data_IF_412613901713
#
_entry.id   IF_412613901713
#
_cell.length_a   1.000
_cell.length_b   1.000
_cell.length_c   1.000
_cell.angle_alpha   90.00
_cell.angle_beta   90.00
_cell.angle_gamma   90.00
#
_symmetry.space_group_name_H-M   'P 1'
#
loop_
_entity.id
_entity.type
_entity.pdbx_description
1 polymer ?
#
# COMPACT_ATOMS: atom_id res chain seq x y z
N UNK A 1 29.00 -56.68 45.67
CA UNK A 1 28.94 -57.95 44.47
C UNK A 1 28.58 -56.59 43.52
N UNK A 2 29.42 -55.93 42.54
CA UNK A 2 30.23 -56.55 41.37
C UNK A 2 29.33 -56.39 39.79
N UNK A 3 29.60 -55.87 38.98
CA UNK A 3 30.56 -55.04 38.38
C UNK A 3 30.11 -54.57 36.46
N UNK A 4 30.04 -53.58 36.11
CA UNK A 4 30.58 -52.36 35.39
C UNK A 4 31.04 -53.22 33.94
N UNK A 5 30.90 -52.46 33.29
CA UNK A 5 31.27 -52.29 31.64
C UNK A 5 30.31 -50.68 30.68
N UNK A 6 30.87 -49.47 30.93
CA UNK A 6 31.83 -49.37 29.96
C UNK A 6 31.50 -49.47 28.44
N UNK A 7 31.14 -48.36 27.43
CA UNK A 7 31.43 -47.82 26.14
C UNK A 7 31.41 -46.48 25.72
N UNK A 8 32.13 -45.65 26.29
CA UNK A 8 32.97 -44.77 24.86
C UNK A 8 32.66 -43.30 24.21
N UNK A 9 33.06 -42.66 24.61
CA UNK A 9 32.99 -41.44 23.89
C UNK A 9 33.16 -41.76 22.40
N UNK A 10 32.68 -40.36 21.65
CA UNK A 10 32.81 -39.76 20.52
C UNK A 10 32.79 -38.19 20.92
N UNK A 11 33.96 -37.45 20.98
CA UNK A 11 34.08 -35.73 20.90
C UNK A 11 34.02 -35.50 19.61
N UNK A 12 32.88 -34.73 19.37
CA UNK A 12 33.52 -33.70 18.02
C UNK A 12 33.51 -32.25 18.72
N UNK A 13 34.21 -31.22 18.23
CA UNK A 13 34.70 -30.39 18.64
C UNK A 13 34.51 -29.18 18.34
N UNK A 14 34.06 -28.16 18.61
CA UNK A 14 33.82 -26.59 18.08
C UNK A 14 34.44 -26.09 17.20
N UNK A 15 34.27 -25.55 16.24
CA UNK A 15 34.52 -24.08 15.35
C UNK A 15 33.17 -23.32 14.95
N UNK A 16 33.33 -22.43 15.24
CA UNK A 16 33.58 -21.33 14.92
C UNK A 16 33.70 -20.56 13.46
N UNK A 17 32.15 -20.22 13.28
CA UNK A 17 31.73 -18.98 12.16
C UNK A 17 31.66 -17.99 12.69
N UNK A 18 32.65 -16.98 13.03
CA UNK A 18 31.78 -15.86 13.31
C UNK A 18 32.80 -14.87 12.72
N UNK A 19 33.36 -14.81 11.78
CA UNK A 19 34.38 -13.98 10.87
C UNK A 19 33.23 -13.24 9.26
N UNK A 20 32.37 -12.61 9.36
CA UNK A 20 31.66 -11.67 8.07
C UNK A 20 31.11 -10.56 8.36
N UNK A 21 30.97 -10.02 9.74
CA UNK A 21 30.46 -8.83 9.57
C UNK A 21 31.71 -7.57 9.36
N UNK A 22 33.06 -7.97 9.82
CA UNK A 22 34.24 -7.23 9.14
C UNK A 22 34.90 -6.79 7.99
N UNK A 23 34.75 -7.46 7.24
CA UNK A 23 34.73 -7.39 6.04
C UNK A 23 33.81 -6.25 5.32
N UNK A 24 32.70 -6.01 5.31
CA UNK A 24 31.68 -4.92 4.88
C UNK A 24 32.18 -3.71 5.55
N UNK A 25 32.92 -3.48 6.91
CA UNK A 25 32.73 -2.44 7.75
C UNK A 25 34.19 -1.69 7.27
N UNK A 26 35.30 -2.47 6.15
CA UNK A 26 36.34 -2.07 6.28
C UNK A 26 36.67 -1.16 4.57
N UNK A 27 35.15 -2.00 3.80
CA UNK A 27 34.88 -0.93 2.53
C UNK A 27 34.46 0.22 2.98
N UNK A 28 33.20 0.29 3.66
CA UNK A 28 32.74 1.27 3.76
C UNK A 28 33.32 2.76 4.70
N UNK A 29 34.43 2.62 5.54
CA UNK A 29 35.84 2.86 5.84
C UNK A 29 37.14 3.72 4.92
N UNK A 30 36.99 2.90 3.85
CA UNK A 30 37.42 3.52 2.77
C UNK A 30 36.92 4.72 1.81
N UNK A 31 35.72 4.31 1.78
CA UNK A 31 35.17 5.43 1.19
C UNK A 31 34.55 6.70 1.61
N UNK A 32 35.09 6.83 2.69
CA UNK A 32 35.03 8.33 3.41
C UNK A 32 36.56 8.83 3.35
N UNK A 33 37.51 8.44 3.12
CA UNK A 33 38.75 8.92 3.60
C UNK A 33 39.33 9.76 2.54
N UNK A 34 38.86 9.80 1.35
CA UNK A 34 39.28 10.76 0.05
C UNK A 34 38.64 11.42 -0.37
N UNK A 35 38.09 12.28 0.33
CA UNK A 35 37.59 13.88 0.27
C UNK A 35 37.49 15.13 1.24
N UNK A 36 39.05 15.66 0.88
CA UNK A 36 39.36 16.76 1.32
C UNK A 36 40.35 17.67 0.48
N UNK A 37 40.57 18.75 0.55
CA UNK A 37 41.31 19.41 -0.12
C UNK A 37 40.89 19.60 -1.80
N UNK A 38 40.26 20.74 -1.97
CA UNK A 38 40.80 22.11 -2.68
C UNK A 38 40.24 23.34 -2.39
N UNK A 39 41.15 24.52 -1.91
CA UNK A 39 40.82 25.65 -1.91
C UNK A 39 41.10 26.79 -2.60
N UNK A 40 40.44 27.82 -2.98
CA UNK A 40 40.92 29.25 -3.53
C UNK A 40 40.02 29.89 -4.20
N UNK A 41 39.30 31.40 -3.19
CA UNK A 41 39.19 32.48 -3.97
C UNK A 41 37.98 32.76 -4.41
N UNK A 42 37.25 33.72 -3.99
CA UNK A 42 37.06 34.80 -3.00
C UNK A 42 37.07 36.26 -3.87
N UNK A 43 35.65 36.63 -4.03
CA UNK A 43 35.22 37.99 -4.18
C UNK A 43 33.45 38.07 -4.08
N UNK A 44 32.77 38.52 -2.83
CA UNK A 44 33.72 40.02 -2.37
C UNK A 44 32.75 40.95 -2.71
N UNK A 45 31.32 40.94 -2.68
CA UNK A 45 30.88 42.23 -2.48
C UNK A 45 29.43 42.14 -1.06
N UNK A 46 29.69 42.96 -0.42
CA UNK A 46 29.07 43.46 1.02
C UNK A 46 28.37 44.36 0.66
N UNK A 47 26.91 44.71 0.68
CA UNK A 47 26.25 45.50 0.85
C UNK A 47 25.57 45.14 2.11
N UNK A 48 25.51 46.69 3.09
CA UNK A 48 25.34 46.60 4.41
C UNK A 48 23.97 46.80 4.94
N UNK A 49 23.78 46.13 6.16
CA UNK A 49 22.37 46.22 7.05
C UNK A 49 21.58 47.37 6.52
N UNK A 50 20.25 46.92 7.01
CA UNK A 50 19.08 47.83 7.41
C UNK A 50 17.88 46.79 8.27
N UNK A 51 17.92 46.73 9.53
CA UNK A 51 16.79 46.53 10.11
C UNK A 51 15.39 47.23 10.12
N UNK A 52 14.48 46.33 9.16
CA UNK A 52 13.07 46.69 9.24
C UNK A 52 12.49 44.88 9.46
N UNK A 53 11.40 44.49 10.37
CA UNK A 53 10.33 45.00 11.02
C UNK A 53 9.50 44.76 9.87
N UNK A 54 8.54 43.83 10.54
CA UNK A 54 7.35 43.64 9.90
C UNK A 54 7.12 43.38 8.45
N UNK A 55 7.23 41.62 8.04
CA UNK A 55 5.24 41.39 7.56
C UNK A 55 5.77 40.09 7.27
N UNK A 56 5.35 39.10 7.67
CA UNK A 56 5.38 37.53 6.89
C UNK A 56 4.28 37.83 6.51
N UNK A 57 4.30 38.16 5.27
CA UNK A 57 2.76 37.78 4.05
C UNK A 57 2.12 36.41 4.24
N UNK A 58 0.80 37.02 4.80
CA UNK A 58 -0.34 36.23 5.11
C UNK A 58 -0.31 35.76 3.81
N UNK A 59 0.10 34.34 3.22
CA UNK A 59 -0.52 33.61 1.84
C UNK A 59 -1.95 33.27 2.09
N UNK A 60 -3.16 34.29 1.72
CA UNK A 60 -3.73 34.39 1.36
C UNK A 60 -4.52 33.05 0.54
N UNK A 61 -4.50 31.96 1.52
CA UNK A 61 -4.73 30.69 1.26
C UNK A 61 -6.61 30.79 0.59
N UNK A 62 -6.67 30.14 -0.84
CA UNK A 62 -7.44 29.94 -1.65
C UNK A 62 -8.04 29.11 -0.86
N UNK A 63 -9.79 29.18 -0.76
CA UNK A 63 -10.54 28.15 -0.12
C UNK A 63 -10.65 27.03 -0.72
N UNK A 64 -9.84 26.13 -1.94
CA UNK A 64 -9.94 25.34 -2.17
C UNK A 64 -9.29 24.41 -1.54
N UNK A 65 -10.45 23.34 -1.17
CA UNK A 65 -10.17 22.55 -0.54
C UNK A 65 -8.36 21.56 -0.54
N UNK A 66 -8.01 22.17 0.78
CA UNK A 66 -6.68 21.32 0.54
C UNK A 66 -6.57 19.61 0.50
N UNK A 67 -6.22 19.32 -0.87
CA UNK A 67 -6.77 18.11 -1.41
C UNK A 67 -5.61 17.08 -0.42
N UNK A 68 -4.49 17.46 0.33
CA UNK A 68 -3.52 16.37 1.08
C UNK A 68 -3.68 16.90 2.58
N UNK A 69 -3.88 15.78 2.74
CA UNK A 69 -4.21 15.17 4.70
C UNK A 69 -3.22 16.26 5.33
N UNK A 70 -3.70 16.68 6.50
CA UNK A 70 -3.03 17.55 7.54
C UNK A 70 -1.99 16.91 7.68
N UNK A 71 -0.75 17.45 7.74
CA UNK A 71 0.61 17.01 8.21
C UNK A 71 0.50 16.33 9.48
N UNK A 72 1.14 15.18 9.80
CA UNK A 72 1.55 14.05 11.01
C UNK A 72 1.73 15.14 11.63
N UNK A 73 1.54 14.79 13.19
CA UNK A 73 1.99 15.78 14.87
C UNK A 73 3.14 15.90 15.02
N UNK A 74 3.89 16.36 15.10
CA UNK A 74 5.29 16.33 15.88
C UNK A 74 5.79 15.44 16.79
N UNK A 75 6.21 14.32 16.87
CA UNK A 75 6.75 13.21 17.58
C UNK A 75 7.20 14.17 19.27
N UNK A 76 6.53 13.48 20.31
CA UNK A 76 6.78 14.20 21.47
C UNK A 76 6.33 13.05 22.92
N UNK A 77 7.25 13.97 23.97
CA UNK A 77 7.65 13.02 25.17
C UNK A 77 5.86 12.47 25.59
N UNK A 78 5.02 11.05 25.73
CA UNK A 78 3.70 11.07 25.87
C UNK A 78 3.77 10.42 27.14
N UNK A 79 4.55 10.44 27.91
CA UNK A 79 4.53 9.98 29.72
C UNK A 79 3.34 10.97 30.18
N UNK A 80 2.19 10.31 30.73
CA UNK A 80 1.22 10.52 31.67
C UNK A 80 -0.23 11.37 30.64
N UNK A 81 0.72 11.10 29.48
CA UNK A 81 -0.55 12.04 28.50
C UNK A 81 -2.43 11.89 28.33
N UNK A 82 -2.31 10.05 28.37
CA UNK A 82 -3.57 9.45 28.17
C UNK A 82 -3.98 8.81 28.91
N UNK A 83 -3.07 8.26 30.26
CA UNK A 83 -3.43 7.40 31.24
C UNK A 83 -2.51 7.88 32.29
N UNK A 84 -3.44 9.02 33.17
CA UNK A 84 -3.08 9.35 34.58
C UNK A 84 -2.48 8.31 35.27
N UNK A 85 -1.71 8.93 36.50
CA UNK A 85 -0.79 8.34 37.45
C UNK A 85 -2.27 7.33 38.29
N UNK A 86 -3.16 8.37 38.67
CA UNK A 86 -4.08 7.48 39.04
C UNK A 86 -4.83 6.14 38.18
N UNK A 87 -5.43 6.36 36.78
CA UNK A 87 -5.35 5.67 36.29
C UNK A 87 -4.91 4.11 36.19
N UNK A 88 -3.26 4.94 35.79
CA UNK A 88 -2.26 3.64 35.70
C UNK A 88 -2.36 2.72 36.62
N UNK A 89 -2.24 3.52 38.05
CA UNK A 89 -2.63 2.56 39.30
C UNK A 89 -4.02 1.35 40.22
N UNK A 90 -5.08 2.01 39.29
CA UNK A 90 -6.59 1.97 38.81
C UNK A 90 -6.14 0.61 38.20
N UNK A 91 -5.34 0.67 36.97
CA UNK A 91 -5.49 -0.29 35.53
C UNK A 91 -3.94 -1.41 36.67
N UNK A 92 -3.41 -1.25 37.02
CA UNK A 92 -2.40 -2.50 37.93
C UNK A 92 -3.09 -2.97 39.21
N UNK A 93 -4.06 -2.55 39.81
CA UNK A 93 -4.96 -3.46 40.46
C UNK A 93 -6.26 -4.55 40.12
N UNK A 94 -5.99 -4.60 38.67
CA UNK A 94 -6.99 -5.31 37.98
C UNK A 94 -6.41 -6.44 37.45
N UNK A 95 -6.50 -7.61 38.17
CA UNK A 95 -5.80 -8.75 37.98
C UNK A 95 -6.69 -9.58 36.95
N UNK A 96 -8.12 -9.25 37.10
CA UNK A 96 -9.07 -9.98 35.49
C UNK A 96 -8.99 -9.35 34.66
N UNK A 97 -9.02 -9.83 33.45
CA UNK A 97 -9.01 -9.12 32.10
C UNK A 97 -10.50 -8.55 32.25
N UNK A 98 -11.57 -8.88 32.20
CA UNK A 98 -13.27 -8.34 32.21
C UNK A 98 -13.02 -6.69 32.96
N UNK A 99 -12.06 -7.53 34.65
CA UNK A 99 -11.86 -5.62 34.98
C UNK A 99 -11.39 -4.78 34.36
N UNK A 100 -9.95 -5.28 33.73
CA UNK A 100 -8.85 -4.35 33.73
C UNK A 100 -10.01 -3.51 31.86
N UNK A 101 -11.05 -4.12 31.19
CA UNK A 101 -11.43 -3.79 30.62
C UNK A 101 -12.94 -2.92 30.86
N UNK A 102 -13.52 -3.16 31.44
CA UNK A 102 -14.63 -2.31 32.41
C UNK A 102 -13.90 -0.61 33.05
N UNK A 103 -12.56 -0.99 33.69
CA UNK A 103 -12.14 0.45 33.57
C UNK A 103 -11.20 1.12 32.89
N UNK A 104 -10.83 0.28 31.85
CA UNK A 104 -10.76 0.96 30.03
C UNK A 104 -11.78 1.74 29.90
N UNK A 105 -12.87 0.99 29.63
CA UNK A 105 -13.78 1.41 29.03
C UNK A 105 -14.53 3.02 29.91
N UNK A 106 -14.49 2.79 30.94
CA UNK A 106 -14.72 4.20 32.02
C UNK A 106 -13.69 5.06 31.45
N UNK A 107 -12.61 4.79 32.13
CA UNK A 107 -11.45 5.50 31.05
C UNK A 107 -11.52 6.45 30.28
N UNK A 108 -11.71 5.74 29.11
CA UNK A 108 -11.90 5.62 27.65
C UNK A 108 -13.35 6.91 27.22
N UNK A 109 -14.23 6.81 28.24
CA UNK A 109 -15.65 7.48 28.13
C UNK A 109 -16.37 6.42 27.17
N UNK A 110 -16.35 5.50 26.52
CA UNK A 110 -16.99 4.66 25.77
C UNK A 110 -18.35 3.88 26.83
N UNK A 111 -19.10 4.73 26.21
CA UNK A 111 -20.41 4.81 27.19
C UNK A 111 -21.43 2.91 26.89
N UNK A 112 -21.23 2.63 25.48
CA UNK A 112 -21.55 0.85 25.33
C UNK A 112 -20.47 0.50 24.32
N UNK A 113 -19.92 -0.25 24.23
CA UNK A 113 -19.51 -1.08 23.32
C UNK A 113 -19.53 -1.85 22.48
N UNK A 114 -20.81 -2.38 22.91
CA UNK A 114 -21.75 -3.37 22.36
C UNK A 114 -22.79 -2.59 21.45
N UNK A 115 -22.79 -1.17 21.23
CA UNK A 115 -23.86 -0.50 20.43
C UNK A 115 -22.94 -0.04 19.32
N UNK A 116 -21.96 0.42 19.59
CA UNK A 116 -20.70 1.52 18.14
C UNK A 116 -19.29 0.14 18.31
N UNK A 117 -19.50 -0.55 17.02
CA UNK A 117 -17.79 -1.43 16.69
C UNK A 117 -16.68 -0.99 16.78
N UNK A 118 -16.59 0.73 16.19
CA UNK A 118 -15.54 1.69 16.56
C UNK A 118 -15.05 1.74 18.03
N UNK A 119 -15.71 1.54 18.74
CA UNK A 119 -15.51 1.69 20.41
C UNK A 119 -14.95 -0.15 20.85
N UNK A 120 -15.88 -0.76 20.33
CA UNK A 120 -15.43 -2.31 20.67
C UNK A 120 -13.88 -2.62 20.35
N UNK A 121 -13.33 -2.00 19.24
CA UNK A 121 -12.25 -2.16 18.43
C UNK A 121 -11.34 -1.75 19.32
N UNK A 122 -11.67 -0.28 19.55
CA UNK A 122 -10.52 0.29 20.75
C UNK A 122 -10.28 -0.07 21.50
N UNK A 123 -11.26 -0.27 22.65
CA UNK A 123 -11.82 -1.30 23.96
C UNK A 123 -10.29 -2.38 23.77
N UNK A 124 -10.56 -3.10 22.54
CA UNK A 124 -9.97 -4.43 22.02
C UNK A 124 -8.26 -3.89 22.39
N UNK A 125 -8.10 -2.82 21.33
CA UNK A 125 -7.08 -2.39 21.17
C UNK A 125 -6.17 -2.15 22.13
N UNK A 126 -6.69 -1.73 22.84
CA UNK A 126 -5.50 -1.22 24.16
C UNK A 126 -5.76 -2.39 25.41
N UNK A 127 -7.21 -2.91 25.60
CA UNK A 127 -6.44 -4.11 26.40
C UNK A 127 -5.71 -5.26 26.13
N UNK A 128 -5.35 -5.28 24.44
CA UNK A 128 -4.30 -6.08 24.19
C UNK A 128 -3.11 -5.70 24.51
N UNK A 129 -3.14 -4.23 24.28
CA UNK A 129 -1.86 -3.57 24.53
C UNK A 129 -1.19 -3.75 25.88
N UNK A 130 -2.06 -3.33 26.33
CA UNK A 130 -1.92 -3.75 28.39
C UNK A 130 -1.70 -5.34 28.76
N UNK A 131 -2.03 -6.28 28.29
CA UNK A 131 -1.97 -7.46 28.56
C UNK A 131 -0.22 -7.60 28.08
N UNK A 132 -0.21 -7.09 26.76
CA UNK A 132 1.38 -7.22 26.24
C UNK A 132 2.18 -6.75 27.50
N UNK A 133 1.72 -5.10 27.91
CA UNK A 133 2.66 -4.63 28.73
C UNK A 133 2.87 -5.47 29.97
N UNK A 134 1.96 -5.83 30.61
CA UNK A 134 1.98 -6.72 31.40
C UNK A 134 3.21 -8.15 31.53
N UNK A 135 2.94 -8.68 29.88
CA UNK A 135 3.94 -9.57 29.79
C UNK A 135 5.22 -9.93 29.76
N UNK A 136 5.24 -8.03 29.27
CA UNK A 136 7.21 -7.72 28.85
C UNK A 136 7.42 -7.10 30.26
N UNK A 137 6.34 -7.47 31.58
CA UNK A 137 7.30 -6.32 32.49
C UNK A 137 8.14 -4.86 33.11
N UNK A 138 6.88 -4.44 31.70
CA UNK A 138 6.76 -3.13 31.82
C UNK A 138 6.40 -1.76 32.88
N UNK A 139 7.08 -0.92 33.19
CA UNK A 139 6.81 -0.15 34.46
C UNK A 139 5.54 0.53 34.02
N UNK A 140 4.73 1.50 35.16
CA UNK A 140 3.64 2.09 35.02
C UNK A 140 4.11 3.34 34.03
N UNK A 141 4.86 3.78 33.80
CA UNK A 141 5.46 4.93 33.32
C UNK A 141 5.61 4.37 31.98
N UNK A 142 6.18 3.39 31.66
CA UNK A 142 6.25 2.75 30.14
C UNK A 142 4.68 2.11 29.75
N UNK A 143 4.27 1.84 30.04
CA UNK A 143 2.99 1.18 29.97
C UNK A 143 2.10 2.52 29.76
N UNK A 144 1.84 3.49 30.56
CA UNK A 144 1.11 4.63 30.18
C UNK A 144 1.49 5.17 29.08
N UNK A 145 2.95 5.58 28.92
CA UNK A 145 3.72 5.80 27.58
C UNK A 145 3.27 4.89 26.29
N UNK A 146 3.65 3.74 26.36
CA UNK A 146 3.28 2.51 25.53
C UNK A 146 1.79 2.72 24.58
N UNK A 147 1.01 3.07 25.85
CA UNK A 147 -0.74 3.03 25.50
C UNK A 147 -0.89 4.08 24.91
N UNK A 148 -0.25 5.69 25.31
CA UNK A 148 -0.63 6.79 24.60
C UNK A 148 -0.10 6.92 23.06
N UNK A 149 1.76 6.27 22.88
CA UNK A 149 2.33 6.10 21.34
C UNK A 149 0.86 5.42 20.82
N UNK A 150 0.67 4.39 20.88
CA UNK A 150 -0.15 3.86 20.13
C UNK A 150 -1.98 4.24 19.78
N UNK A 151 -2.07 5.15 20.70
CA UNK A 151 -3.42 5.70 20.87
C UNK A 151 -2.99 7.30 19.45
N UNK A 152 -2.05 7.90 19.68
CA UNK A 152 -1.38 8.85 18.80
C UNK A 152 -1.06 7.96 17.18
N UNK A 153 -0.38 7.01 17.49
CA UNK A 153 -0.47 6.23 16.42
C UNK A 153 -1.92 5.89 15.44
N UNK A 154 -2.66 5.29 16.65
CA UNK A 154 -3.94 5.44 15.97
C UNK A 154 -5.01 6.31 15.19
N UNK A 155 -5.13 7.55 15.94
CA UNK A 155 -4.98 9.00 15.45
C UNK A 155 -4.66 9.84 14.30
N UNK A 156 -3.87 8.84 14.08
CA UNK A 156 -2.60 9.78 12.80
C UNK A 156 -2.58 8.88 12.24
N UNK A 157 -2.80 7.07 12.09
CA UNK A 157 -4.14 6.56 10.65
C UNK A 157 -4.99 6.56 10.26
N UNK A 158 -5.94 7.35 11.24
CA UNK A 158 -7.33 7.56 11.05
C UNK A 158 -7.66 9.16 10.76
N UNK A 159 -6.35 10.05 10.49
CA UNK A 159 -6.72 11.22 9.91
C UNK A 159 -6.96 11.65 8.61
N UNK A 160 -6.33 10.56 7.59
CA UNK A 160 -7.28 11.07 6.41
C UNK A 160 -7.88 9.37 5.95
N UNK A 161 -8.82 9.51 4.81
CA UNK A 161 -9.10 8.17 4.16
C UNK A 161 -7.93 7.73 3.42
N UNK A 162 -7.03 8.36 2.84
CA UNK A 162 -5.89 8.00 2.26
C UNK A 162 -5.03 7.04 2.61
N UNK A 163 -4.19 5.96 2.05
CA UNK A 163 -3.27 5.68 2.36
C UNK A 163 -1.98 6.05 2.67
N UNK A 164 -1.52 5.57 4.07
CA UNK A 164 -0.42 7.02 4.77
C UNK A 164 0.28 5.93 5.60
N UNK A 165 0.50 4.41 5.44
CA UNK A 165 0.83 3.88 6.14
C UNK A 165 2.50 3.87 6.27
N UNK A 166 3.25 4.73 5.73
CA UNK A 166 4.87 4.89 5.32
C UNK A 166 4.69 5.49 6.22
N UNK A 167 3.80 7.13 5.95
CA UNK A 167 4.31 8.31 6.82
C UNK A 167 3.76 7.91 8.46
N UNK A 168 3.04 7.09 8.69
CA UNK A 168 2.44 6.35 9.70
C UNK A 168 3.80 5.44 10.68
N UNK A 169 4.27 4.79 9.56
CA UNK A 169 5.47 4.07 10.39
C UNK A 169 6.99 4.67 10.70
N UNK A 170 6.77 5.97 10.08
CA UNK A 170 7.87 6.83 9.95
C UNK A 170 7.75 7.66 11.42
N UNK A 171 6.41 8.29 11.50
CA UNK A 171 6.18 8.65 12.57
C UNK A 171 6.03 7.72 13.59
N UNK A 172 5.60 6.60 14.07
CA UNK A 172 5.47 5.41 14.49
C UNK A 172 7.24 5.59 15.39
N UNK A 173 8.01 5.10 14.55
CA UNK A 173 9.57 5.10 14.57
C UNK A 173 10.19 6.49 15.12
N UNK A 174 9.61 7.35 15.18
CA UNK A 174 10.36 8.70 15.50
C UNK A 174 9.91 9.12 16.80
N UNK A 175 8.43 8.70 17.05
CA UNK A 175 7.60 8.71 18.59
C UNK A 175 8.58 7.44 19.40
N UNK A 176 9.31 6.37 18.71
CA UNK A 176 9.99 5.41 20.06
C UNK A 176 11.25 6.12 20.10
N UNK A 177 11.64 6.19 19.39
CA UNK A 177 12.88 7.05 19.23
C UNK A 177 12.85 8.50 20.74
N UNK A 178 11.97 9.17 20.72
CA UNK A 178 11.90 10.09 21.59
C UNK A 178 12.03 9.24 23.06
N UNK A 179 11.25 7.98 23.17
CA UNK A 179 11.42 7.47 24.37
C UNK A 179 12.56 6.32 25.08
N UNK A 180 13.43 5.98 24.01
CA UNK A 180 14.76 5.17 23.63
C UNK A 180 16.12 6.34 23.48
N UNK A 181 16.29 7.41 23.30
CA UNK A 181 17.40 8.31 23.00
C UNK A 181 17.47 9.14 24.26
N UNK A 182 18.55 9.58 25.00
CA UNK A 182 18.23 10.64 25.99
C UNK A 182 18.86 11.85 25.17
N UNK A 183 18.12 12.65 25.28
CA UNK A 183 18.38 14.22 24.70
C UNK A 183 17.27 14.92 24.79
N UNK A 184 17.26 15.89 26.14
CA UNK A 184 16.42 16.08 26.68
C UNK A 184 16.43 17.67 26.08
N UNK A 185 15.36 18.62 25.60
CA UNK A 185 14.17 18.59 26.41
C UNK A 185 13.62 17.24 25.40
N UNK A 186 13.72 17.14 24.34
CA UNK A 186 13.04 16.54 23.31
C UNK A 186 12.71 14.88 23.50
N UNK A 187 13.64 13.77 24.20
CA UNK A 187 13.03 12.29 24.50
C UNK A 187 14.52 12.57 25.77
N UNK A 188 13.32 11.15 26.44
CA UNK A 188 13.70 10.59 27.44
C UNK A 188 13.88 9.00 27.25
N UNK A 189 15.47 8.73 27.85
CA UNK A 189 15.28 7.35 27.97
C UNK A 189 14.83 6.66 29.17
N UNK A 190 13.66 6.18 28.43
CA UNK A 190 12.43 5.41 29.81
C UNK A 190 12.85 3.21 28.88
N UNK A 191 12.89 3.40 27.54
CA UNK A 191 12.67 1.90 27.93
C UNK A 191 13.52 1.52 27.26
N UNK A 192 14.29 0.08 27.76
CA UNK A 192 15.20 -0.39 27.48
C UNK A 192 15.31 -0.55 25.90
N UNK A 193 16.52 -0.68 25.00
CA UNK A 193 16.86 -1.46 23.71
C UNK A 193 15.77 -2.34 23.23
N UNK A 194 16.01 -3.86 24.30
CA UNK A 194 15.33 -5.37 24.58
C UNK A 194 13.88 -4.98 24.39
N UNK A 195 13.21 -3.65 24.89
CA UNK A 195 11.68 -3.68 25.53
C UNK A 195 11.08 -2.77 23.89
N UNK A 196 11.88 -1.80 23.61
CA UNK A 196 11.88 -1.25 22.11
C UNK A 196 11.26 -1.69 21.19
N UNK A 197 12.28 -2.75 20.71
CA UNK A 197 12.36 -3.41 19.74
C UNK A 197 11.56 -4.51 19.87
N UNK A 198 10.96 -5.16 21.51
CA UNK A 198 9.47 -5.55 21.50
C UNK A 198 8.18 -4.85 20.97
N UNK A 199 8.00 -3.65 21.63
CA UNK A 199 7.03 -2.74 21.16
C UNK A 199 7.41 -2.89 19.69
N UNK A 200 8.32 -2.47 19.10
CA UNK A 200 8.09 -2.48 17.69
C UNK A 200 7.57 -3.63 16.93
N UNK A 201 8.04 -4.59 17.40
CA UNK A 201 7.42 -5.66 17.04
C UNK A 201 6.33 -6.18 17.05
N UNK A 202 5.32 -5.69 18.45
CA UNK A 202 4.62 -5.58 18.77
C UNK A 202 3.53 -5.28 17.86
N UNK A 203 3.66 -3.54 17.60
CA UNK A 203 2.96 -2.94 16.82
C UNK A 203 3.25 -3.09 15.67
N UNK A 204 3.80 -3.69 14.89
CA UNK A 204 3.93 -3.91 13.53
C UNK A 204 3.37 -5.75 13.34
N UNK A 205 3.00 -6.20 14.12
CA UNK A 205 2.71 -7.61 14.01
C UNK A 205 1.09 -7.59 14.59
N UNK A 206 0.44 -6.46 15.41
CA UNK A 206 -0.73 -6.20 15.53
C UNK A 206 -1.79 -4.92 14.78
N UNK A 207 -1.05 -4.03 15.08
CA UNK A 207 -1.56 -3.39 14.61
C UNK A 207 -1.32 -2.48 12.85
N UNK A 208 -0.35 -2.79 12.09
CA UNK A 208 0.45 -2.49 10.97
C UNK A 208 -0.09 -3.50 10.18
N UNK A 209 -0.07 -5.16 10.20
CA UNK A 209 -0.74 -6.21 9.80
C UNK A 209 -1.60 -6.29 9.41
N UNK A 210 -2.78 -5.37 10.55
CA UNK A 210 -4.14 -5.27 10.17
C UNK A 210 -4.84 -3.51 9.53
N UNK A 211 -3.72 -3.05 9.42
CA UNK A 211 -3.92 -1.39 9.04
C UNK A 211 -4.92 -0.91 8.28
N UNK A 212 -5.40 -1.89 6.86
CA UNK A 212 -6.33 -2.13 6.02
C UNK A 212 -7.49 -1.84 6.59
N UNK A 213 -7.92 -3.17 7.74
CA UNK A 213 -9.12 -3.06 8.55
C UNK A 213 -9.29 -1.89 9.41
N UNK A 214 -8.41 -1.68 10.06
CA UNK A 214 -8.36 -0.50 10.91
C UNK A 214 -8.76 0.70 10.04
N UNK A 215 -8.39 0.91 9.02
CA UNK A 215 -8.50 2.21 8.16
C UNK A 215 -9.91 1.99 7.96
N UNK A 216 -10.27 1.08 7.19
CA UNK A 216 -11.79 0.93 7.12
C UNK A 216 -12.74 0.97 7.54
N UNK A 217 -12.72 1.05 9.34
CA UNK A 217 -13.59 0.67 10.39
C UNK A 217 -13.61 2.33 10.51
N UNK A 218 -12.32 3.19 10.72
CA UNK A 218 -11.81 4.49 11.28
C UNK A 218 -12.22 5.54 9.96
N UNK A 219 -12.47 5.15 9.06
CA UNK A 219 -11.95 6.41 8.37
C UNK A 219 -13.67 6.53 7.25
N UNK A 220 -14.11 7.67 6.92
CA UNK A 220 -15.26 7.89 6.19
C UNK A 220 -14.85 7.27 4.89
N UNK A 221 -15.51 6.61 4.27
CA UNK A 221 -15.72 6.17 2.78
C UNK A 221 -15.58 7.35 1.85
N UNK A 222 -14.50 7.91 1.24
CA UNK A 222 -14.84 8.78 -0.36
C UNK A 222 -15.29 7.94 -0.88
N UNK A 223 -16.42 8.19 -1.65
CA UNK A 223 -16.92 7.96 -2.85
C UNK A 223 -16.68 9.62 -4.03
N UNK A 224 -16.71 9.31 -5.39
CA UNK A 224 -16.65 10.11 -6.23
C UNK A 224 -17.31 9.91 -7.10
N UNK A 225 -18.43 11.00 -7.25
CA UNK A 225 -19.47 10.55 -8.44
C UNK A 225 -19.18 11.66 -9.30
N UNK A 226 -18.37 11.02 -10.61
CA UNK A 226 -18.19 11.64 -11.81
C UNK A 226 -19.11 12.26 -12.38
N UNK A 227 -19.69 13.35 -13.03
CA UNK A 227 -20.56 14.00 -14.01
C UNK A 227 -19.99 13.90 -14.93
N UNK A 228 -20.41 13.21 -16.55
CA UNK A 228 -19.28 13.35 -17.23
C UNK A 228 -20.38 13.65 -18.47
N UNK A 229 -20.00 15.33 -19.01
CA UNK A 229 -20.95 16.35 -19.57
C UNK A 229 -20.35 16.14 -21.14
N UNK A 230 -20.88 15.26 -22.19
CA UNK A 230 -20.27 15.48 -23.33
C UNK A 230 -20.50 16.84 -23.88
N UNK A 231 -19.81 17.74 -24.71
CA UNK A 231 -19.99 18.66 -25.14
C UNK A 231 -21.43 17.93 -26.69
N UNK A 232 -22.14 18.65 -26.45
CA UNK A 232 -23.05 17.97 -28.06
C UNK A 232 -23.68 16.96 -27.89
N UNK A 233 -23.78 16.39 -26.86
CA UNK A 233 -24.76 15.24 -26.37
C UNK A 233 -26.31 15.66 -25.38
N UNK A 234 -27.45 15.88 -25.70
CA UNK A 234 -28.52 16.42 -24.94
C UNK A 234 -28.72 15.39 -23.28
N UNK A 235 -28.21 16.30 -22.50
CA UNK A 235 -28.46 15.49 -20.82
C UNK A 235 -29.91 14.59 -20.92
N UNK A 236 -29.28 13.10 -20.74
CA UNK A 236 -29.93 12.06 -20.08
C UNK A 236 -31.13 12.82 -19.84
N UNK A 237 -32.54 12.37 -20.17
CA UNK A 237 -33.78 12.79 -19.27
C UNK A 237 -33.73 11.82 -18.11
N UNK A 238 -33.79 12.37 -16.66
CA UNK A 238 -34.29 12.24 -15.43
C UNK A 238 -35.06 10.88 -15.74
N UNK A 239 -35.21 9.90 -15.47
CA UNK A 239 -35.71 8.37 -15.05
C UNK A 239 -36.72 9.27 -14.11
N UNK A 240 -38.30 8.84 -14.24
CA UNK A 240 -39.10 8.96 -13.44
C UNK A 240 -38.62 8.20 -11.67
N UNK A 241 -38.71 8.99 -10.73
CA UNK A 241 -38.31 7.93 -8.80
C UNK A 241 -39.59 7.13 -9.27
N UNK A 242 -39.19 5.45 -9.23
CA UNK A 242 -39.99 4.76 -8.58
C UNK A 242 -39.87 5.57 -6.88
N UNK A 243 -41.12 5.36 -6.50
CA UNK A 243 -41.27 5.53 -5.14
C UNK A 243 -40.58 4.39 -4.24
N UNK A 244 -39.60 5.12 -3.19
CA UNK A 244 -39.04 3.57 -2.29
C UNK A 244 -40.14 2.65 -1.97
N UNK A 245 -40.00 1.65 -1.34
CA UNK A 245 -40.44 0.62 -0.09
C UNK A 245 -39.03 0.02 0.10
N UNK A 246 -39.20 0.42 1.72
CA UNK A 246 -38.22 0.13 2.71
C UNK A 246 -38.06 -0.96 3.02
N UNK A 247 -36.82 -1.72 2.93
CA UNK A 247 -36.48 -2.84 4.29
C UNK A 247 -37.01 -4.72 3.55
N UNK A 248 -35.90 -4.65 3.46
CA UNK A 248 -35.74 -6.26 3.50
C UNK A 248 -34.09 -6.96 3.23
N UNK A 249 -33.19 -6.92 4.60
CA UNK A 249 -32.19 -7.78 4.62
C UNK A 249 -31.50 -8.57 3.57
N UNK A 250 -30.00 -7.97 3.73
CA UNK A 250 -29.10 -9.20 3.27
C UNK A 250 -29.34 -10.48 3.91
N UNK A 251 -29.32 -11.31 2.43
CA UNK A 251 -29.05 -12.35 2.44
C UNK A 251 -28.02 -12.68 1.44
N UNK A 252 -26.34 -13.12 1.83
CA UNK A 252 -25.49 -13.83 1.15
C UNK A 252 -26.16 -14.87 0.23
N UNK A 253 -25.44 -15.32 -0.94
CA UNK A 253 -24.61 -16.21 -1.42
C UNK A 253 -24.45 -16.74 -3.11
N UNK A 254 -23.49 -17.26 -3.47
CA UNK A 254 -22.12 -17.15 -4.10
C UNK A 254 -22.82 -17.74 -5.11
N UNK A 255 -22.32 -17.57 -6.61
CA UNK A 255 -22.50 -17.74 -8.20
C UNK A 255 -22.45 -19.28 -8.43
N UNK A 256 -23.40 -20.14 -9.04
CA UNK A 256 -23.72 -21.40 -9.75
C UNK A 256 -24.48 -21.20 -10.49
N UNK A 257 -23.93 -21.74 -11.81
CA UNK A 257 -24.40 -22.30 -13.08
C UNK A 257 -25.43 -22.67 -13.92
N UNK A 258 -25.66 -22.43 -15.13
CA UNK A 258 -26.99 -23.00 -16.12
C UNK A 258 -28.11 -23.52 -15.79
N UNK A 259 -28.50 -23.25 -17.05
CA UNK A 259 -29.70 -24.05 -17.59
C UNK A 259 -31.08 -23.86 -17.11
N UNK A 260 -32.19 -22.94 -17.30
CA UNK A 260 -32.96 -23.45 -17.92
C UNK A 260 -34.18 -22.56 -19.47
N UNK A 261 -34.15 -22.76 -19.76
CA UNK A 261 -35.31 -22.54 -21.12
C UNK A 261 -36.04 -21.32 -21.32
N UNK A 262 -35.54 -21.41 -22.65
CA UNK A 262 -36.91 -20.64 -24.11
C UNK A 262 -38.01 -20.69 -23.45
N UNK A 263 -38.70 -19.34 -23.12
CA UNK A 263 -39.92 -18.78 -23.52
C UNK A 263 -40.20 -17.34 -23.78
N UNK A 264 -40.79 -17.67 -24.82
CA UNK A 264 -41.20 -15.98 -25.52
C UNK A 264 -41.91 -14.66 -25.03
N UNK A 265 -41.28 -13.60 -25.11
CA UNK A 265 -42.25 -12.94 -25.50
C UNK A 265 -41.67 -11.82 -25.42
N UNK A 266 -42.04 -10.34 -26.33
CA UNK A 266 -43.21 -10.00 -27.33
C UNK A 266 -42.70 -9.27 -28.56
N UNK A 267 -43.22 -9.52 -29.67
CA UNK A 267 -43.23 -8.01 -30.57
C UNK A 267 -43.13 -6.62 -29.83
N UNK A 268 -42.13 -5.57 -30.01
CA UNK A 268 -42.81 -4.27 -29.99
C UNK A 268 -42.40 -3.45 -30.92
N UNK A 269 -43.21 -2.43 -31.40
CA UNK A 269 -42.61 -1.38 -32.56
C UNK A 269 -41.05 -1.45 -32.93
N UNK A 270 -41.11 -0.58 -33.75
CA UNK A 270 -39.59 -0.76 -34.44
C UNK A 270 -38.54 0.51 -33.42
N UNK A 271 -38.05 -0.31 -32.56
CA UNK A 271 -37.16 0.86 -31.43
C UNK A 271 -35.86 1.30 -32.31
N UNK A 272 -35.37 2.47 -32.10
CA UNK A 272 -34.19 2.87 -32.55
C UNK A 272 -33.17 1.98 -32.66
N UNK A 273 -33.04 1.39 -31.17
CA UNK A 273 -32.04 -0.05 -31.36
C UNK A 273 -32.38 -1.14 -32.51
N UNK A 274 -33.49 -0.98 -32.98
CA UNK A 274 -33.86 -1.83 -34.30
C UNK A 274 -32.94 -2.06 -35.39
N UNK A 275 -33.01 -0.58 -35.71
CA UNK A 275 -32.40 0.17 -36.42
C UNK A 275 -31.03 0.22 -36.55
N UNK A 276 -30.41 0.65 -35.20
CA UNK A 276 -29.03 0.55 -35.04
C UNK A 276 -28.14 -0.85 -35.17
N UNK A 277 -29.14 -1.70 -34.45
CA UNK A 277 -28.57 -3.25 -34.94
C UNK A 277 -28.69 -3.53 -36.16
N UNK A 278 -29.68 -3.14 -36.82
CA UNK A 278 -29.57 -3.26 -38.65
C UNK A 278 -28.19 -3.03 -39.16
N UNK A 279 -28.50 -1.75 -39.16
CA UNK A 279 -27.26 -0.69 -39.53
C UNK A 279 -25.94 -1.21 -39.05
N UNK A 280 -25.18 -1.65 -37.85
CA UNK A 280 -24.51 -2.56 -37.69
C UNK A 280 -24.07 -3.56 -38.18
N UNK A 281 -24.98 -4.33 -37.99
CA UNK A 281 -25.01 -5.75 -38.53
C UNK A 281 -24.43 -5.64 -40.64
N UNK A 282 -25.19 -4.40 -40.76
CA UNK A 282 -24.96 -4.48 -42.67
C UNK A 282 -23.45 -3.69 -42.74
N UNK A 283 -22.96 -2.70 -41.58
CA UNK A 283 -21.59 -2.30 -41.17
C UNK A 283 -21.04 -3.14 -41.82
N UNK A 284 -20.90 -4.00 -40.70
CA UNK A 284 -19.80 -5.17 -40.18
C UNK A 284 -19.74 -6.65 -41.46
N UNK A 285 -20.67 -6.86 -42.14
CA UNK A 285 -20.93 -8.01 -42.88
C UNK A 285 -19.89 -7.00 -44.31
N UNK A 286 -20.67 -5.58 -44.12
CA UNK A 286 -19.76 -4.95 -45.92
C UNK A 286 -18.38 -4.72 -45.41
N UNK A 287 -17.75 -4.85 -44.32
CA UNK A 287 -16.65 -4.60 -44.10
C UNK A 287 -15.38 -5.84 -43.65
N UNK A 288 -16.20 -6.93 -43.67
CA UNK A 288 -15.96 -8.27 -43.40
C UNK A 288 -15.74 -9.09 -45.38
N UNK A 289 -16.38 -8.42 -46.19
CA UNK A 289 -16.67 -8.60 -47.50
C UNK A 289 -15.55 -8.02 -47.90
N UNK A 290 -15.01 -6.56 -47.80
CA UNK A 290 -13.84 -6.29 -48.15
C UNK A 290 -12.58 -6.25 -47.44
N UNK A 291 -12.74 -7.31 -46.75
CA UNK A 291 -11.52 -7.31 -46.05
C UNK A 291 -10.85 -9.37 -46.41
N UNK A 292 -12.32 -9.84 -46.74
CA UNK A 292 -12.16 -10.82 -47.62
C UNK A 292 -11.24 -11.24 -48.90
N UNK A 293 -12.01 -9.96 -50.10
CA UNK A 293 -11.76 -9.40 -51.23
C UNK A 293 -9.96 -9.55 -51.41
N UNK A 294 -9.73 -8.27 -50.21
CA UNK A 294 -8.74 -7.85 -50.15
C UNK A 294 -7.60 -9.23 -49.91
N UNK A 295 -7.95 -9.95 -48.95
CA UNK A 295 -6.88 -11.08 -48.58
C UNK A 295 -6.86 -11.89 -49.76
N UNK A 296 -8.25 -12.16 -50.36
CA UNK A 296 -7.85 -12.99 -51.66
C UNK A 296 -7.29 -12.57 -52.88
N UNK A 297 -7.10 -10.96 -53.21
CA UNK A 297 -6.37 -10.26 -54.01
C UNK A 297 -4.49 -10.98 -53.85
N UNK A 298 -4.52 -10.35 -52.23
CA UNK A 298 -3.51 -10.01 -51.90
C UNK A 298 -2.65 -11.79 -51.90
N UNK A 299 -3.73 -12.45 -51.61
CA UNK A 299 -3.35 -14.06 -52.43
C UNK A 299 -2.79 -14.60 -53.38
N UNK A 300 -3.46 -14.53 -54.51
CA UNK A 300 -3.82 -14.70 -55.51
C UNK A 300 -2.34 -13.76 -56.36
N UNK A 301 -2.40 -12.62 -55.88
CA UNK A 301 -0.90 -12.18 -56.17
C UNK A 301 0.68 -12.56 -56.17
N UNK A 302 0.42 -13.23 -54.72
CA UNK A 302 1.33 -13.97 -54.18
C UNK A 302 1.84 -15.38 -54.81
N UNK A 303 0.63 -16.04 -55.05
CA UNK A 303 0.88 -17.18 -56.07
C UNK A 303 1.58 -16.52 -57.55
N UNK A 304 1.18 -15.78 -58.10
CA UNK A 304 0.97 -15.34 -59.68
C UNK A 304 2.88 -14.93 -59.15
N UNK A 305 3.18 -14.25 -58.20
CA UNK A 305 4.56 -13.98 -57.86
C UNK A 305 5.50 -15.13 -57.48
N UNK A 306 4.65 -15.99 -56.80
CA UNK A 306 5.28 -17.62 -57.12
C UNK A 306 5.72 -18.32 -58.29
N UNK A 307 4.52 -18.42 -58.95
CA UNK A 307 4.57 -19.02 -60.38
C UNK A 307 5.23 -18.41 -61.31
N UNK A 308 5.68 -16.89 -61.11
CA UNK A 308 6.67 -16.64 -62.36
C UNK A 308 8.29 -16.73 -61.50
N UNK A 309 8.59 -17.24 -60.27
CA UNK A 309 9.84 -17.46 -59.53
C UNK A 309 9.78 -18.67 -60.12
N UNK A 310 8.75 -19.65 -60.07
CA UNK A 310 8.77 -21.35 -60.27
C UNK A 310 9.20 -21.15 -61.75
N UNK A 311 8.82 -20.73 -63.19
CA UNK A 311 9.23 -20.71 -64.18
C UNK A 311 10.47 -20.19 -64.39
N UNK A 312 10.66 -18.56 -64.01
CA UNK A 312 12.24 -18.43 -64.57
C UNK A 312 13.18 -19.34 -63.84
N UNK A 313 12.78 -20.45 -63.11
CA UNK A 313 14.27 -21.22 -62.37
C UNK A 313 13.88 -22.67 -63.28
N UNK A 314 12.84 -22.89 -64.46
CA UNK A 314 12.03 -23.68 -64.88
C UNK A 314 12.64 -23.72 -66.31
N UNK A 315 12.65 -22.64 -66.91
CA UNK A 315 13.53 -22.18 -68.02
C UNK A 315 15.15 -22.91 -67.90
N UNK A 316 15.27 -24.07 -69.21
CA UNK A 316 16.95 -24.65 -69.82
C UNK A 316 17.28 -23.90 -69.65
N UNK A 317 18.88 -24.14 -68.73
CA UNK A 317 19.85 -23.19 -69.61
C UNK A 317 20.48 -23.50 -70.48
N UNK A 318 20.53 -22.45 -71.43
CA UNK A 318 21.11 -22.67 -72.74
C UNK A 318 22.24 -22.40 -72.49
N UNK A 319 23.15 -23.24 -72.86
CA UNK A 319 24.95 -23.31 -73.04
C UNK A 319 25.53 -22.19 -73.94
N UNK A 320 26.52 -21.79 -73.63
CA UNK A 320 27.08 -20.52 -74.78
C UNK A 320 27.93 -21.83 -75.38
N UNK A 321 28.53 -21.99 -76.53
CA UNK A 321 29.46 -22.97 -77.41
C UNK A 321 30.97 -22.86 -76.15
N UNK A 322 31.19 -24.02 -76.54
CA UNK A 322 32.89 -24.75 -75.63
C UNK A 322 33.83 -24.67 -76.57
N UNK A 323 34.93 -23.09 -76.33
CA UNK A 323 36.28 -23.27 -77.10
C UNK A 323 37.06 -24.25 -76.41
N UNK A 324 36.90 -25.32 -77.04
CA UNK A 324 38.40 -26.78 -76.59
C UNK A 324 39.48 -26.08 -77.44
N UNK A 325 40.43 -25.82 -76.50
CA UNK A 325 41.77 -25.54 -77.16
C UNK A 325 42.82 -26.92 -76.45
N UNK A 326 42.96 -27.82 -77.52
CA UNK A 326 43.82 -28.48 -77.18
C UNK A 326 44.83 -28.38 -78.34
N UNK A 327 46.01 -28.38 -77.70
CA UNK A 327 47.75 -28.43 -77.97
C UNK A 327 47.98 -30.29 -78.53
N UNK A 328 48.56 -30.87 -79.16
CA UNK A 328 49.71 -30.25 -79.89
C UNK A 328 49.81 -31.99 -80.80
N UNK A 329 50.27 -31.83 -82.23
CA UNK A 329 51.32 -32.10 -82.92
C UNK A 329 51.31 -32.91 -84.10
#
# INVERSE_FOLDING_TARGET
MTSLKSSQYLGVKVQSELEQPSELRRELEKDLSSADGSAMMGTGVRTDSATLGSTSMEAEDDPGANLFPPPLPQPRICMWKFLDIHSMHRLEKTDNIEEMREVLAELLKIGCPEQNLQDAITLDLYSHALIFCRQQGFSLEQTSVACALLQDLHKACAATPLGNVEECYRYFTSVLFCHGVRRPPFSIDLFKEEQLLALADYVVNTYFRHFKLYKYVFTPQVRLDLSLTYMGLQPPKPRPKEKEGEEAEEQALTPQEEELEIMAQPEQEPSQVCVLRTYIKTQLNKELGQLQQLVEERLKASEERLSTKLSALERPHQLPPSKNKNKTK
#
